data_IF_097060297165
#
_entry.id   IF_097060297165
#
_cell.length_a   1.000
_cell.length_b   1.000
_cell.length_c   1.000
_cell.angle_alpha   90.00
_cell.angle_beta   90.00
_cell.angle_gamma   90.00
#
_symmetry.space_group_name_H-M   'P 1'
#
loop_
_entity.id
_entity.type
_entity.pdbx_description
1 polymer ?
#
# COMPACT_ATOMS: atom_id res chain seq x y z
N UNK A 1 15.25 10.79 -2.16
CA UNK A 1 14.35 9.33 -2.54
C UNK A 1 15.38 8.67 -0.92
N UNK A 2 14.46 8.18 -0.53
CA UNK A 2 14.99 7.39 0.83
C UNK A 2 15.50 6.28 0.51
N UNK A 3 16.64 6.05 0.61
CA UNK A 3 17.53 4.89 0.53
C UNK A 3 17.10 3.91 1.51
N UNK A 4 16.68 4.20 2.94
CA UNK A 4 16.57 3.33 4.26
C UNK A 4 15.44 2.38 4.14
N UNK A 5 14.29 2.96 3.09
CA UNK A 5 12.98 1.67 3.06
C UNK A 5 13.45 0.77 1.83
N UNK A 6 14.39 1.02 0.96
CA UNK A 6 14.91 0.16 0.12
C UNK A 6 15.62 -0.83 0.66
N UNK A 7 16.38 -0.67 1.58
CA UNK A 7 17.17 -1.48 2.09
C UNK A 7 17.12 -2.19 2.64
N UNK A 8 15.82 -2.16 3.69
CA UNK A 8 14.78 -2.29 4.82
C UNK A 8 14.28 -4.11 3.28
N UNK A 9 13.38 -3.49 2.83
CA UNK A 9 13.13 -4.40 2.10
C UNK A 9 13.74 -5.22 1.20
N UNK A 10 15.10 -4.81 1.09
CA UNK A 10 16.04 -5.67 0.23
C UNK A 10 16.60 -6.37 0.95
N UNK A 11 16.99 -6.35 2.81
CA UNK A 11 17.61 -6.88 3.68
C UNK A 11 17.29 -8.77 3.85
N UNK A 12 15.76 -8.43 3.29
CA UNK A 12 15.41 -10.19 3.38
C UNK A 12 15.64 -11.11 2.33
N UNK A 13 16.36 -10.64 1.46
CA UNK A 13 16.30 -11.13 0.30
C UNK A 13 17.44 -10.32 -0.61
N UNK A 14 18.52 -10.39 -0.41
CA UNK A 14 19.51 -9.60 -0.54
C UNK A 14 19.93 -10.04 -2.45
N UNK A 15 19.53 -11.30 -2.43
CA UNK A 15 19.88 -11.97 -3.92
C UNK A 15 18.68 -11.53 -5.22
N UNK A 16 17.75 -10.75 -4.49
CA UNK A 16 17.22 -9.99 -5.75
C UNK A 16 17.48 -8.89 -6.53
N UNK A 17 18.08 -9.00 -7.23
CA UNK A 17 18.29 -7.67 -8.25
C UNK A 17 17.48 -6.47 -8.34
N UNK A 18 17.80 -5.55 -7.84
CA UNK A 18 16.97 -4.73 -8.09
C UNK A 18 17.86 -2.88 -8.51
N UNK A 19 16.85 -2.46 -9.49
CA UNK A 19 17.47 -1.38 -10.23
C UNK A 19 16.89 -0.65 -9.30
N UNK A 20 17.61 0.49 -8.78
CA UNK A 20 17.28 1.65 -7.52
C UNK A 20 17.00 2.75 -8.11
N UNK A 21 17.59 2.95 -9.83
CA UNK A 21 17.31 4.36 -10.55
C UNK A 21 15.87 3.58 -11.21
N UNK A 22 15.17 2.79 -11.16
CA UNK A 22 13.89 2.74 -11.79
C UNK A 22 12.94 3.14 -10.79
N UNK A 23 13.30 3.12 -9.99
CA UNK A 23 12.20 3.21 -8.58
C UNK A 23 11.69 4.66 -9.02
N UNK A 24 10.65 4.56 -8.73
CA UNK A 24 9.57 6.08 -8.89
C UNK A 24 8.86 6.51 -7.47
N UNK A 25 8.87 7.36 -6.75
CA UNK A 25 7.82 8.35 -5.72
C UNK A 25 7.26 9.09 -6.39
N UNK A 26 5.68 9.39 -5.57
CA UNK A 26 5.70 10.71 -5.88
C UNK A 26 5.95 11.81 -5.42
N UNK A 27 5.70 13.52 -6.01
CA UNK A 27 6.56 14.07 -5.30
C UNK A 27 5.88 15.18 -4.32
N UNK A 28 5.75 16.28 -4.09
CA UNK A 28 5.49 16.53 -2.70
C UNK A 28 4.27 16.89 -2.93
N UNK A 29 3.91 17.73 -4.24
CA UNK A 29 2.59 18.13 -4.42
C UNK A 29 1.67 17.21 -5.12
N UNK A 30 2.05 15.95 -5.31
CA UNK A 30 1.54 14.56 -5.80
C UNK A 30 1.07 14.55 -4.85
N UNK A 31 1.76 14.55 -3.49
CA UNK A 31 1.23 13.71 -2.19
C UNK A 31 0.36 14.50 -1.88
N UNK A 32 0.39 15.97 -1.55
CA UNK A 32 -0.91 16.86 -1.28
C UNK A 32 -1.89 16.86 -2.23
N UNK A 33 -2.08 16.14 -3.51
CA UNK A 33 -3.40 15.70 -4.26
C UNK A 33 -3.87 14.61 -3.60
N UNK A 34 -2.97 13.45 -3.39
CA UNK A 34 -3.26 12.15 -3.05
C UNK A 34 -4.00 12.34 -1.46
N UNK A 35 -3.68 13.28 -0.72
CA UNK A 35 -4.51 13.51 0.86
C UNK A 35 -5.61 14.32 0.55
N UNK A 36 -5.65 15.30 -0.57
CA UNK A 36 -7.03 15.67 -1.54
C UNK A 36 -8.07 14.96 -1.80
N UNK A 37 -7.50 13.77 -2.69
CA UNK A 37 -8.48 13.07 -3.23
C UNK A 37 -9.09 11.78 -2.32
N UNK A 38 -8.32 11.34 -1.38
CA UNK A 38 -8.63 10.49 -0.54
C UNK A 38 -8.99 10.75 0.73
N UNK A 39 -9.16 12.34 1.02
CA UNK A 39 -9.44 12.71 2.60
C UNK A 39 -8.85 11.88 3.18
N UNK A 40 -7.69 11.93 3.46
CA UNK A 40 -6.29 11.71 4.46
C UNK A 40 -5.35 12.11 4.77
N UNK A 41 -4.58 11.65 5.89
CA UNK A 41 -3.43 12.30 5.95
C UNK A 41 -2.34 11.38 5.61
N UNK A 42 -1.18 12.13 4.93
CA UNK A 42 -0.25 11.07 4.43
C UNK A 42 1.52 11.76 5.37
N UNK A 43 1.69 10.63 6.31
CA UNK A 43 2.35 10.94 7.12
C UNK A 43 3.84 9.43 7.31
N UNK A 44 4.69 9.73 8.35
CA UNK A 44 5.13 8.75 8.79
C UNK A 44 5.62 7.43 7.45
N UNK A 45 5.59 6.31 7.67
CA UNK A 45 5.85 5.39 6.67
C UNK A 45 4.95 5.36 5.38
N UNK A 46 3.81 5.31 5.81
CA UNK A 46 3.09 5.81 4.32
C UNK A 46 4.00 6.98 3.25
N UNK A 47 3.92 7.74 3.91
CA UNK A 47 4.83 8.74 3.59
C UNK A 47 6.22 9.08 2.93
N UNK A 48 7.12 8.10 3.59
CA UNK A 48 8.55 7.35 2.88
C UNK A 48 8.41 6.31 1.38
N UNK A 49 6.86 5.77 1.62
CA UNK A 49 6.89 4.91 0.92
C UNK A 49 6.27 5.40 -0.32
N UNK A 50 5.37 6.47 -0.28
CA UNK A 50 4.55 7.52 -1.35
C UNK A 50 6.10 8.07 -2.01
N UNK A 51 6.50 8.57 -0.96
CA UNK A 51 7.50 9.50 -1.63
C UNK A 51 8.94 8.84 -2.70
N UNK A 52 9.04 7.35 -2.27
CA UNK A 52 9.80 6.63 -2.56
C UNK A 52 9.77 5.46 -3.70
N UNK A 53 8.63 4.86 -3.62
CA UNK A 53 7.84 4.20 -5.12
C UNK A 53 6.76 3.93 -4.79
N UNK A 54 6.04 4.89 -4.00
CA UNK A 54 4.23 4.92 -4.50
C UNK A 54 4.11 4.82 -5.94
N UNK A 55 5.04 4.81 -6.84
CA UNK A 55 4.20 4.90 -8.41
C UNK A 55 5.18 3.73 -8.83
N UNK A 56 5.72 2.74 -8.22
CA UNK A 56 5.73 1.28 -8.63
C UNK A 56 6.61 0.17 -7.89
N UNK A 57 6.46 -0.88 -8.29
CA UNK A 57 6.53 -1.99 -6.78
C UNK A 57 8.25 -1.88 -6.82
N UNK A 58 9.19 -1.51 -7.46
CA UNK A 58 10.25 -1.18 -7.51
C UNK A 58 11.23 -2.94 -7.36
N UNK A 59 10.55 -3.49 -8.34
CA UNK A 59 10.89 -5.51 -8.00
C UNK A 59 10.82 -5.78 -6.98
N UNK A 60 10.07 -5.50 -6.07
CA UNK A 60 9.72 -6.10 -4.53
C UNK A 60 8.29 -6.54 -4.43
N UNK A 61 7.58 -6.10 -4.92
CA UNK A 61 6.09 -6.77 -5.30
C UNK A 61 5.09 -7.44 -6.36
N UNK A 62 4.66 -7.85 -6.57
CA UNK A 62 4.21 -8.80 -7.39
C UNK A 62 3.26 -8.17 -7.94
N UNK A 63 2.00 -8.58 -9.10
CA UNK A 63 1.14 -7.71 -9.91
C UNK A 63 -0.22 -7.16 -8.88
N UNK A 64 -0.03 -7.68 -7.55
CA UNK A 64 -1.36 -8.16 -6.95
C UNK A 64 -1.86 -7.71 -5.53
N UNK A 65 -0.54 -7.43 -5.28
CA UNK A 65 -0.34 -6.97 -3.51
C UNK A 65 -1.15 -5.66 -3.68
N UNK A 66 -0.19 -4.58 -3.86
CA UNK A 66 -0.93 -3.33 -3.39
C UNK A 66 -2.15 -2.80 -4.41
N UNK A 67 -3.12 -2.36 -3.88
CA UNK A 67 -4.33 -2.39 -5.11
C UNK A 67 -3.86 -1.47 -5.91
N UNK A 68 -2.97 -0.04 -5.78
CA UNK A 68 -2.37 1.03 -6.79
C UNK A 68 -1.88 0.96 -7.27
N UNK A 69 -1.36 -0.72 -7.82
CA UNK A 69 -0.08 -1.14 -8.75
C UNK A 69 -0.63 -2.23 -9.78
N UNK A 70 -2.16 -2.72 -9.42
CA UNK A 70 -2.97 -3.47 -10.32
C UNK A 70 -3.13 -2.53 -11.61
N UNK A 71 -2.49 -2.99 -12.72
CA UNK A 71 -3.12 -2.43 -13.99
C UNK A 71 -4.61 -2.42 -14.36
N UNK A 72 -5.22 -3.33 -13.73
CA UNK A 72 -6.55 -2.88 -14.35
C UNK A 72 -7.43 -2.03 -13.22
N UNK A 73 -6.48 -1.78 -12.49
CA UNK A 73 -7.31 -0.77 -11.75
C UNK A 73 -7.08 0.64 -11.95
N UNK A 74 -7.97 1.39 -12.09
CA UNK A 74 -7.68 2.89 -11.99
C UNK A 74 -7.43 3.44 -10.78
N UNK A 75 -7.43 4.66 -10.74
CA UNK A 75 -7.34 5.96 -9.69
C UNK A 75 -8.94 5.48 -9.27
N UNK A 76 -10.20 5.59 -10.43
CA UNK A 76 -11.24 5.76 -9.80
C UNK A 76 -11.75 4.57 -9.06
N UNK A 77 -10.90 3.43 -10.06
CA UNK A 77 -11.46 1.94 -8.91
C UNK A 77 -10.89 2.21 -7.58
N UNK A 78 -9.44 2.50 -7.71
CA UNK A 78 -9.25 2.45 -5.75
C UNK A 78 -9.78 3.58 -5.24
N UNK A 79 -10.01 4.84 -5.80
CA UNK A 79 -11.67 5.64 -4.60
C UNK A 79 -12.58 4.77 -4.56
N UNK A 80 -12.79 4.00 -5.65
CA UNK A 80 -14.48 3.05 -5.28
C UNK A 80 -14.11 2.39 -3.80
N UNK A 81 -13.19 1.52 -4.29
CA UNK A 81 -13.13 0.32 -3.11
C UNK A 81 -12.34 1.18 -1.55
N UNK A 82 -11.74 2.24 -2.10
CA UNK A 82 -11.83 2.97 -0.55
C UNK A 82 -13.18 3.34 0.36
N UNK A 83 -14.07 3.99 -0.65
CA UNK A 83 -15.42 3.63 -0.52
C UNK A 83 -16.09 2.82 -0.26
N UNK A 84 -16.08 1.87 -0.03
CA UNK A 84 -16.40 0.22 0.03
C UNK A 84 -16.06 0.05 1.21
N UNK A 85 -14.44 0.13 1.67
CA UNK A 85 -13.86 -0.40 3.17
C UNK A 85 -14.62 0.80 4.19
N UNK A 86 -15.16 1.95 3.88
CA UNK A 86 -15.67 2.89 5.18
C UNK A 86 -16.91 3.09 5.36
N UNK A 87 -17.58 2.34 3.83
CA UNK A 87 -19.05 1.92 4.40
C UNK A 87 -19.42 0.24 5.18
N UNK A 88 -18.56 -0.63 4.93
CA UNK A 88 -18.24 -1.93 5.52
C UNK A 88 -17.75 -1.59 6.65
N UNK A 89 -16.98 -0.66 7.35
CA UNK A 89 -16.71 -0.79 8.40
C UNK A 89 -17.71 0.25 9.14
N UNK A 90 -18.22 0.94 8.62
CA UNK A 90 -19.64 1.40 9.42
C UNK A 90 -20.89 0.52 9.52
N UNK A 91 -20.84 -0.04 8.40
CA UNK A 91 -22.01 -1.50 8.41
C UNK A 91 -21.92 -2.09 9.88
N UNK A 92 -20.60 -1.87 10.01
CA UNK A 92 -20.14 -2.97 11.63
C UNK A 92 -20.14 -2.26 12.18
N UNK A 93 -20.52 -1.05 12.85
CA UNK A 93 -20.50 0.21 13.69
C UNK A 93 -19.14 0.53 14.82
N UNK A 94 -18.27 0.35 13.71
CA UNK A 94 -16.86 1.00 13.62
C UNK A 94 -16.55 2.22 13.21
N UNK A 95 -17.46 3.14 13.62
CA UNK A 95 -17.11 4.38 13.43
C UNK A 95 -16.04 4.69 13.83
N UNK A 96 -15.06 4.90 14.94
CA UNK A 96 -13.98 5.24 15.54
C UNK A 96 -13.34 5.06 14.59
N UNK A 97 -12.75 4.03 13.91
CA UNK A 97 -11.86 3.61 12.82
C UNK A 97 -12.16 4.34 11.47
N UNK A 98 -13.23 4.64 11.17
CA UNK A 98 -14.00 5.34 9.61
C UNK A 98 -13.55 6.82 10.26
N UNK A 99 -13.71 7.89 11.53
CA UNK A 99 -13.60 8.89 12.01
C UNK A 99 -11.61 8.98 11.55
N UNK A 100 -10.94 8.04 12.07
CA UNK A 100 -9.58 7.99 11.72
C UNK A 100 -9.17 8.10 10.71
N UNK A 101 -9.41 8.27 9.47
CA UNK A 101 -9.36 8.10 7.86
C UNK A 101 -9.10 7.03 7.46
N UNK A 102 -9.28 6.18 7.37
CA UNK A 102 -8.91 4.90 6.68
C UNK A 102 -8.56 4.51 5.46
N UNK A 103 -6.91 4.18 5.09
CA UNK A 103 -6.63 4.07 3.55
C UNK A 103 -6.05 2.77 3.44
N UNK A 104 -6.84 2.49 2.53
CA UNK A 104 -6.55 1.00 1.65
C UNK A 104 -5.50 0.33 0.84
N UNK A 105 -4.68 -0.29 1.84
CA UNK A 105 -3.23 -0.39 0.75
C UNK A 105 -3.27 -1.80 0.21
N UNK A 106 -4.12 -2.68 0.92
CA UNK A 106 -4.43 -4.27 -0.39
C UNK A 106 -5.81 -4.16 0.19
N UNK A 107 -5.37 -5.60 -1.18
CA UNK A 107 -6.88 -6.30 -1.05
C UNK A 107 -6.86 -7.55 -1.54
N UNK A 108 -6.22 -8.66 -0.41
CA UNK A 108 -5.73 -9.93 -0.40
C UNK A 108 -6.41 -11.11 -0.57
N UNK A 109 -7.14 -11.88 -1.42
CA UNK A 109 -7.60 -13.53 -1.39
C UNK A 109 -9.02 -12.88 -1.75
N UNK A 110 -9.27 -11.91 -2.43
CA UNK A 110 -10.35 -11.02 -2.27
C UNK A 110 -11.49 -10.77 -1.71
N UNK A 111 -11.25 -10.62 -0.19
CA UNK A 111 -11.93 -10.79 0.90
C UNK A 111 -11.03 -10.63 2.00
N UNK A 112 -9.88 -9.73 1.92
CA UNK A 112 -8.76 -9.40 3.16
C UNK A 112 -8.50 -7.92 2.41
N UNK A 113 -8.91 -7.25 3.33
CA UNK A 113 -9.20 -5.76 3.35
C UNK A 113 -7.66 -5.54 4.77
N UNK A 114 -6.44 -5.02 3.91
CA UNK A 114 -5.64 -4.60 4.37
C UNK A 114 -5.44 -2.72 4.66
N UNK A 115 -5.52 -1.95 5.99
CA UNK A 115 -5.44 -0.36 5.89
C UNK A 115 -4.68 0.26 6.63
N UNK A 116 -4.64 0.91 6.55
CA UNK A 116 -3.91 2.58 7.76
C UNK A 116 -5.10 2.96 8.15
N UNK A 117 -4.71 3.69 9.48
CA UNK A 117 -5.46 4.64 9.89
C UNK A 117 -4.71 5.91 10.36
N UNK A 118 -4.78 6.70 8.91
CA UNK A 118 -4.01 8.26 8.76
C UNK A 118 -4.16 9.15 9.65
N UNK A 119 -5.10 9.55 10.21
CA UNK A 119 -5.61 10.54 11.31
C UNK A 119 -5.35 9.72 13.08
N UNK A 120 -4.55 8.60 13.37
CA UNK A 120 -4.58 7.88 14.69
C UNK A 120 -3.16 8.33 15.19
N UNK A 121 -3.37 8.23 16.71
CA UNK A 121 -2.30 8.21 17.13
C UNK A 121 -0.61 7.14 16.66
N UNK A 122 -1.26 6.55 16.35
CA UNK A 122 -0.26 5.20 15.71
C UNK A 122 -0.34 5.29 14.09
N UNK A 123 -0.59 6.56 13.03
CA UNK A 123 -0.25 5.97 11.69
C UNK A 123 0.40 4.94 10.93
N UNK A 124 1.21 4.76 11.47
CA UNK A 124 1.96 3.23 10.75
C UNK A 124 1.30 2.02 11.09
N UNK A 125 0.46 1.42 11.87
CA UNK A 125 -0.43 0.41 12.18
C UNK A 125 -1.44 -0.41 11.33
N UNK A 126 -0.57 -1.30 10.89
CA UNK A 126 -2.00 -1.68 9.85
C UNK A 126 -2.91 -2.77 10.31
N UNK A 127 -4.17 -2.27 9.62
CA UNK A 127 -5.27 -2.77 9.97
C UNK A 127 -5.68 -4.21 9.10
N UNK A 128 -6.46 -5.23 9.62
CA UNK A 128 -6.71 -5.98 8.89
C UNK A 128 -8.71 -5.95 8.73
N UNK A 129 -9.29 -5.86 7.78
CA UNK A 129 -10.42 -6.47 8.00
C UNK A 129 -10.45 -7.55 6.85
N UNK A 130 -11.38 -8.65 7.62
CA UNK A 130 -11.75 -9.98 6.96
C UNK A 130 -13.12 -10.02 6.75
N UNK A 131 -13.67 -9.81 5.58
CA UNK A 131 -14.94 -9.58 4.49
C UNK A 131 -15.51 -11.13 4.53
N UNK A 132 -15.26 -12.05 5.30
CA UNK A 132 -15.95 -13.49 5.31
C UNK A 132 -16.63 -13.60 6.78
N UNK A 133 -15.88 -13.11 7.52
CA UNK A 133 -16.13 -13.53 9.01
C UNK A 133 -16.10 -12.28 9.67
N UNK A 134 -16.64 -11.00 8.80
CA UNK A 134 -16.88 -9.50 9.39
C UNK A 134 -16.12 -9.24 10.58
N UNK A 135 -15.01 -9.12 10.52
CA UNK A 135 -13.94 -8.81 11.68
C UNK A 135 -13.21 -7.90 11.63
N UNK A 136 -12.50 -6.79 12.42
CA UNK A 136 -11.43 -6.07 12.50
C UNK A 136 -10.74 -5.90 13.43
N UNK A 137 -9.72 -6.18 12.83
CA UNK A 137 -8.27 -6.49 14.13
C UNK A 137 -6.95 -5.55 13.79
N UNK A 138 -6.15 -4.78 14.94
CA UNK A 138 -4.94 -4.33 14.13
C UNK A 138 -3.99 -5.68 14.32
N UNK A 139 -2.88 -5.62 13.46
CA UNK A 139 -2.45 -6.80 12.60
C UNK A 139 -0.40 -6.85 13.48
N UNK A 140 -0.44 -6.14 14.70
CA UNK A 140 0.61 -5.73 15.24
C UNK A 140 1.74 -5.63 14.16
N UNK A 141 1.68 -5.53 13.24
CA UNK A 141 2.56 -4.61 11.80
C UNK A 141 2.57 -3.28 11.66
N UNK A 142 3.82 -3.11 11.46
CA UNK A 142 4.06 -1.54 11.07
C UNK A 142 3.95 -1.75 9.62
N UNK A 143 3.90 -0.33 8.77
CA UNK A 143 3.64 -0.38 7.68
C UNK A 143 4.55 -1.43 6.49
N UNK A 144 5.73 -0.89 7.22
CA UNK A 144 7.01 -1.68 6.90
C UNK A 144 7.09 -2.83 7.20
N UNK A 145 6.75 -3.32 8.24
CA UNK A 145 6.56 -4.89 8.45
C UNK A 145 6.07 -5.49 7.56
N UNK A 146 4.88 -4.98 7.41
CA UNK A 146 3.55 -6.05 6.16
C UNK A 146 4.08 -5.74 5.02
N UNK A 147 4.62 -4.45 4.40
CA UNK A 147 5.70 -4.59 3.20
C UNK A 147 6.46 -5.61 2.98
N UNK A 148 7.40 -5.82 4.16
CA UNK A 148 8.94 -6.43 4.43
C UNK A 148 8.69 -8.05 4.31
N UNK A 149 7.02 -8.60 5.35
CA UNK A 149 6.76 -9.77 4.49
C UNK A 149 6.06 -10.22 3.55
N UNK A 150 5.41 -9.05 2.11
CA UNK A 150 5.36 -9.31 1.42
C UNK A 150 5.87 -9.33 0.13
N UNK A 151 7.34 -9.13 0.33
CA UNK A 151 7.93 -9.33 -0.98
C UNK A 151 8.09 -10.91 -1.67
N UNK A 152 7.63 -10.55 -2.75
CA UNK A 152 7.73 -11.32 -4.10
C UNK A 152 9.00 -12.33 -4.21
N UNK A 153 9.56 -13.17 -3.66
CA UNK A 153 10.48 -14.00 -3.80
C UNK A 153 10.39 -14.81 -5.08
N UNK A 154 9.48 -15.68 -5.14
CA UNK A 154 9.27 -16.71 -5.17
C UNK A 154 8.66 -16.38 -7.03
N UNK A 155 8.24 -15.71 -7.41
CA UNK A 155 8.24 -15.00 -8.87
C UNK A 155 9.36 -14.27 -9.53
N UNK A 156 9.82 -13.52 -8.62
CA UNK A 156 11.47 -12.97 -8.90
C UNK A 156 12.46 -13.34 -9.30
N UNK A 157 12.54 -14.44 -8.19
CA UNK A 157 13.89 -15.36 -8.78
C UNK A 157 13.77 -15.95 -10.04
N UNK A 158 12.34 -16.57 -10.35
CA UNK A 158 12.67 -17.38 -11.82
C UNK A 158 12.20 -16.63 -12.97
N UNK A 159 12.19 -15.48 -12.59
CA UNK A 159 11.81 -14.49 -13.63
C UNK A 159 12.89 -14.09 -14.75
N UNK A 160 13.60 -14.88 -15.26
CA UNK A 160 15.18 -14.72 -15.82
C UNK A 160 15.06 -13.54 -16.87
N UNK A 161 13.90 -12.48 -17.11
CA UNK A 161 14.54 -11.54 -17.97
C UNK A 161 13.25 -10.57 -17.97
N UNK A 162 12.51 -10.05 -17.23
CA UNK A 162 11.01 -9.29 -17.81
C UNK A 162 11.46 -7.89 -16.93
N UNK A 163 10.88 -6.77 -17.04
CA UNK A 163 10.52 -5.88 -16.97
C UNK A 163 9.32 -6.17 -16.37
N UNK A 164 9.07 -6.80 -14.76
CA UNK A 164 8.09 -7.18 -14.37
C UNK A 164 7.98 -6.19 -13.41
N UNK A 165 8.03 -4.89 -13.17
CA UNK A 165 8.18 -3.76 -12.42
C UNK A 165 6.47 -3.17 -12.58
N UNK A 166 5.47 -3.28 -11.58
CA UNK A 166 4.36 -3.03 -11.71
C UNK A 166 4.25 -1.19 -11.36
N UNK A 167 2.98 -0.93 -12.50
CA UNK A 167 3.62 0.69 -12.75
C UNK A 167 1.90 1.03 -11.88
N UNK A 168 1.35 2.28 -11.37
CA UNK A 168 0.24 2.67 -11.28
C UNK A 168 0.16 3.71 -10.55
N UNK A 169 -1.14 4.37 -10.42
CA UNK A 169 -1.36 5.77 -9.88
C UNK A 169 -2.72 6.03 -8.96
N UNK A 170 -1.79 6.54 -8.03
CA UNK A 170 -2.65 6.96 -6.80
C UNK A 170 -3.56 8.50 -7.38
N UNK A 171 -3.26 9.00 -8.22
CA UNK A 171 -4.00 9.96 -8.66
C UNK A 171 -3.94 10.32 -10.93
N UNK A 172 -4.72 11.25 -10.97
CA UNK A 172 -4.87 11.46 -12.39
C UNK A 172 -3.24 12.52 -12.38
N UNK A 173 -2.59 12.32 -13.21
CA UNK A 173 -1.71 13.63 -13.48
C UNK A 173 -1.79 14.83 -15.14
#
# INVERSE_FOLDING_TARGET
>A
MSTTLIAYLHSVYPELKIDIGKIKGYTVDEIQKIERLYDIRVTGQLREFLSCMGRCSGGFFGDDLLMFYRKIKSVRSHVLSQLTLRDDLCSLQHWELVAKKPFLISFENQTQYYFLLTESDNPDLVYHYDENEDTVEATNWTFHEYLRNRVDTITRMHSDNRDLDYYGELIII
#
